data_IF_770294362135
#
_entry.id   IF_770294362135
#
_cell.length_a   1.000
_cell.length_b   1.000
_cell.length_c   1.000
_cell.angle_alpha   90.00
_cell.angle_beta   90.00
_cell.angle_gamma   90.00
#
_symmetry.space_group_name_H-M   'P 1'
#
loop_
_entity.id
_entity.type
_entity.pdbx_description
1 polymer ?
#
# COMPACT_ATOMS: atom_id res chain seq x y z
N UNK A 1 -20.69 15.08 -3.50
CA UNK A 1 -21.15 14.10 -2.79
C UNK A 1 -23.50 14.61 -3.05
N UNK A 2 -23.92 14.02 -4.23
CA UNK A 2 -24.87 14.56 -4.64
C UNK A 2 -25.86 13.96 -5.31
N UNK A 3 -25.12 12.49 -5.84
CA UNK A 3 -26.50 11.80 -6.80
C UNK A 3 -26.51 10.13 -6.43
N UNK A 4 -25.84 9.74 -5.54
CA UNK A 4 -25.74 7.89 -5.58
C UNK A 4 -27.15 7.56 -4.47
N UNK A 5 -27.78 8.37 -4.12
CA UNK A 5 -29.62 8.18 -3.30
C UNK A 5 -30.28 8.36 -3.66
N UNK A 6 -30.61 8.41 -5.09
CA UNK A 6 -31.96 9.06 -5.55
C UNK A 6 -33.40 8.02 -5.25
N UNK A 7 -33.34 6.66 -4.95
CA UNK A 7 -34.20 6.02 -4.66
C UNK A 7 -33.75 5.34 -3.51
N UNK A 8 -34.88 5.37 -2.42
CA UNK A 8 -34.62 4.68 -0.64
C UNK A 8 -36.05 4.19 -1.27
N UNK A 9 -36.21 3.45 -0.02
CA UNK A 9 -36.82 2.24 0.67
C UNK A 9 -37.58 2.78 1.79
N UNK A 10 -38.89 2.95 2.16
CA UNK A 10 -38.89 3.46 3.44
C UNK A 10 -39.12 2.09 4.26
N UNK A 11 -38.54 1.45 5.33
CA UNK A 11 -38.62 0.49 5.93
C UNK A 11 -39.67 0.46 7.19
N UNK A 12 -40.72 0.43 7.51
CA UNK A 12 -41.49 0.64 8.93
C UNK A 12 -40.88 -0.55 9.93
N UNK A 13 -39.81 -0.23 10.72
CA UNK A 13 -39.52 -1.04 12.08
C UNK A 13 -40.77 -2.54 12.72
N UNK A 14 -40.32 -3.91 12.41
CA UNK A 14 -41.39 -4.56 13.15
C UNK A 14 -41.16 -4.89 14.52
N UNK A 15 -41.90 -5.88 15.17
CA UNK A 15 -41.70 -6.56 16.40
C UNK A 15 -40.26 -7.53 16.45
N UNK A 16 -39.65 -7.17 16.86
CA UNK A 16 -38.05 -8.41 17.22
C UNK A 16 -37.31 -8.46 15.66
N UNK A 17 -37.22 -7.12 14.68
CA UNK A 17 -36.48 -6.68 13.87
C UNK A 17 -35.40 -5.86 14.92
N UNK A 18 -34.14 -6.21 14.11
CA UNK A 18 -32.74 -5.61 14.19
C UNK A 18 -32.02 -5.25 13.10
N UNK A 19 -31.24 -4.48 13.00
CA UNK A 19 -30.43 -3.72 11.85
C UNK A 19 -30.05 -4.47 10.84
N UNK A 20 -29.37 -6.08 11.92
CA UNK A 20 -28.78 -6.71 10.94
C UNK A 20 -29.89 -8.09 10.19
N UNK A 21 -31.33 -8.28 10.96
CA UNK A 21 -32.47 -9.03 9.93
C UNK A 21 -32.85 -8.11 8.89
N UNK A 22 -32.71 -6.54 9.52
CA UNK A 22 -33.45 -5.78 8.14
C UNK A 22 -32.50 -6.16 6.95
N UNK A 23 -30.97 -5.85 7.36
CA UNK A 23 -30.15 -6.06 6.43
C UNK A 23 -30.12 -7.05 5.20
N UNK A 24 -30.02 -8.03 6.11
CA UNK A 24 -30.34 -9.82 5.31
C UNK A 24 -31.73 -9.62 4.39
N UNK A 25 -32.90 -9.21 5.11
CA UNK A 25 -34.64 -8.99 3.87
C UNK A 25 -34.05 -8.33 2.75
N UNK A 26 -33.06 -7.17 2.85
CA UNK A 26 -33.02 -6.35 1.93
C UNK A 26 -31.58 -6.71 0.88
N UNK A 27 -31.19 -7.44 1.59
CA UNK A 27 -29.94 -7.99 0.88
C UNK A 27 -28.57 -6.76 0.48
N UNK A 28 -28.38 -6.00 2.10
CA UNK A 28 -27.64 -4.76 1.95
C UNK A 28 -26.84 -4.81 2.99
N UNK A 29 -25.30 -3.91 3.06
CA UNK A 29 -24.74 -4.02 4.56
C UNK A 29 -25.34 -2.99 5.70
N UNK A 30 -25.09 -3.21 7.07
CA UNK A 30 -25.56 -2.81 7.84
C UNK A 30 -25.57 -1.25 7.71
N UNK A 31 -24.04 -1.67 7.62
CA UNK A 31 -23.66 0.17 7.12
C UNK A 31 -23.94 0.79 6.49
N UNK A 32 -24.50 0.94 5.49
CA UNK A 32 -25.01 1.11 4.47
C UNK A 32 -26.18 1.96 4.99
N UNK A 33 -27.40 0.69 5.65
CA UNK A 33 -28.74 1.81 6.38
C UNK A 33 -28.29 2.89 7.04
N UNK A 34 -27.07 2.46 8.06
CA UNK A 34 -26.41 3.27 9.37
C UNK A 34 -26.04 4.91 8.38
N UNK A 35 -25.65 4.85 7.24
CA UNK A 35 -25.46 6.04 6.38
C UNK A 35 -26.64 6.90 6.01
N UNK A 36 -27.45 6.39 5.83
CA UNK A 36 -28.75 6.33 5.28
C UNK A 36 -29.82 6.89 6.51
N UNK A 37 -29.22 6.42 7.93
CA UNK A 37 -29.82 6.75 8.84
C UNK A 37 -28.82 6.88 10.53
N UNK A 38 -28.02 8.45 9.87
CA UNK A 38 -26.87 8.87 11.37
C UNK A 38 -27.59 8.50 12.67
N UNK A 39 -28.46 9.17 12.71
CA UNK A 39 -29.18 8.87 14.02
C UNK A 39 -29.47 7.29 15.01
N UNK A 40 -29.56 6.21 13.93
CA UNK A 40 -29.10 5.18 14.21
C UNK A 40 -27.63 4.12 14.89
N UNK A 41 -26.85 5.21 15.00
CA UNK A 41 -25.58 4.45 15.65
C UNK A 41 -25.52 5.22 16.75
N UNK A 42 -26.04 6.02 17.38
CA UNK A 42 -26.15 5.94 19.13
C UNK A 42 -27.59 5.96 20.02
N UNK A 43 -28.17 5.15 18.47
CA UNK A 43 -29.88 5.15 19.24
C UNK A 43 -30.19 3.56 19.06
N UNK A 44 -31.35 3.03 20.02
CA UNK A 44 -31.88 1.53 19.65
C UNK A 44 -32.26 2.04 18.55
N UNK A 45 -32.99 0.78 17.90
CA UNK A 45 -34.06 0.36 16.88
C UNK A 45 -35.57 0.37 17.48
N UNK A 46 -35.98 1.76 17.14
CA UNK A 46 -37.79 1.25 18.07
C UNK A 46 -38.55 0.78 16.92
N UNK A 47 -39.23 -0.23 17.52
CA UNK A 47 -40.46 -0.28 16.74
C UNK A 47 -41.48 0.57 16.54
N UNK A 48 -42.03 0.32 14.60
CA UNK A 48 -42.77 1.22 14.12
C UNK A 48 -42.23 2.85 13.75
N UNK A 49 -40.52 3.03 14.12
CA UNK A 49 -39.90 3.91 13.91
C UNK A 49 -39.61 3.48 11.93
N UNK A 50 -39.56 4.89 11.37
CA UNK A 50 -39.05 4.39 9.74
C UNK A 50 -37.95 4.84 9.75
N UNK A 51 -37.14 3.43 8.83
CA UNK A 51 -35.57 3.74 8.58
C UNK A 51 -35.64 3.88 7.22
N UNK A 52 -34.43 4.65 6.50
CA UNK A 52 -33.98 4.55 5.14
C UNK A 52 -33.49 3.22 4.58
N UNK A 53 -34.11 2.52 3.44
CA UNK A 53 -33.14 1.62 2.86
C UNK A 53 -32.57 2.34 1.34
N UNK A 54 -31.49 1.84 1.56
CA UNK A 54 -30.99 2.04 0.00
C UNK A 54 -31.50 0.94 -0.99
N UNK A 55 -32.11 1.41 -2.26
CA UNK A 55 -31.83 0.57 -3.14
C UNK A 55 -30.82 0.15 -3.66
N UNK A 56 -30.31 -1.36 -3.71
CA UNK A 56 -29.14 -1.11 -5.00
C UNK A 56 -30.07 -1.71 -6.41
N UNK A 57 -29.86 -0.57 -7.47
CA UNK A 57 -30.13 -0.72 -8.61
C UNK A 57 -29.36 -2.09 -9.34
N UNK A 58 -30.43 -3.36 -10.02
CA UNK A 58 -30.02 -4.39 -10.12
C UNK A 58 -28.70 -4.38 -11.59
N UNK A 59 -28.33 -5.29 -11.14
CA UNK A 59 -27.03 -5.54 -11.48
C UNK A 59 -27.00 -5.75 -13.26
N UNK A 60 -28.10 -5.23 -13.77
CA UNK A 60 -28.45 -5.50 -15.56
C UNK A 60 -28.47 -4.06 -16.16
N UNK A 61 -28.41 -3.47 -15.17
CA UNK A 61 -27.82 -1.78 -15.76
C UNK A 61 -27.10 -1.15 -15.39
N UNK A 62 -26.46 -1.73 -14.56
CA UNK A 62 -24.95 -1.72 -14.52
C UNK A 62 -24.14 -2.18 -15.26
N UNK A 63 -24.73 -2.97 -15.96
CA UNK A 63 -24.48 -3.67 -17.38
C UNK A 63 -24.32 -2.86 -18.71
N UNK A 64 -25.32 -2.03 -18.57
CA UNK A 64 -25.26 -0.95 -19.32
C UNK A 64 -24.43 0.35 -19.67
N UNK A 65 -24.02 0.93 -18.14
CA UNK A 65 -23.58 1.86 -17.72
C UNK A 65 -22.15 1.76 -17.71
N UNK A 66 -21.60 0.24 -17.36
CA UNK A 66 -20.15 -0.18 -17.66
C UNK A 66 -19.55 -0.57 -19.21
N UNK A 67 -20.47 -0.14 -20.14
CA UNK A 67 -20.51 -0.42 -21.67
C UNK A 67 -19.48 0.54 -22.28
N UNK A 68 -20.06 1.53 -21.76
CA UNK A 68 -18.80 2.69 -22.28
C UNK A 68 -17.66 3.44 -21.20
N UNK A 69 -17.21 2.83 -19.92
CA UNK A 69 -16.11 2.87 -19.13
C UNK A 69 -15.19 1.82 -19.85
N UNK A 70 -15.68 0.31 -20.30
CA UNK A 70 -15.09 -0.48 -20.47
C UNK A 70 -14.55 -0.59 -22.33
N UNK A 71 -14.92 0.68 -22.98
CA UNK A 71 -14.20 0.92 -24.40
C UNK A 71 -13.01 1.65 -24.17
N UNK A 72 -12.50 2.46 -22.68
CA UNK A 72 -11.24 2.89 -22.55
C UNK A 72 -10.10 2.12 -21.45
N UNK A 73 -10.49 0.82 -21.22
CA UNK A 73 -9.74 -0.43 -20.49
C UNK A 73 -9.28 -1.26 -21.39
N UNK A 74 -9.83 -1.34 -22.67
CA UNK A 74 -9.62 -2.20 -23.84
C UNK A 74 -8.36 -2.21 -24.29
N UNK A 75 -7.41 -1.22 -24.03
CA UNK A 75 -5.99 -0.46 -24.61
C UNK A 75 -4.81 -0.99 -23.44
N UNK A 76 -5.45 -1.47 -22.04
CA UNK A 76 -4.34 -1.86 -21.46
C UNK A 76 -3.73 -3.14 -21.58
N UNK A 77 -2.86 -3.84 -21.77
CA UNK A 77 -2.96 -5.36 -21.51
C UNK A 77 -2.51 -5.67 -20.23
N UNK A 78 -4.18 -6.29 -19.71
CA UNK A 78 -4.12 -6.97 -17.99
C UNK A 78 -3.96 -7.88 -18.36
N UNK A 79 -3.16 -8.39 -17.10
CA UNK A 79 -2.57 -9.97 -17.24
C UNK A 79 -3.71 -11.10 -16.58
N UNK A 80 -4.92 -10.58 -15.71
CA UNK A 80 -5.85 -11.67 -16.12
C UNK A 80 -6.47 -11.70 -17.31
N UNK A 81 -6.78 -10.89 -18.11
CA UNK A 81 -7.40 -11.02 -19.29
C UNK A 81 -6.30 -11.99 -20.68
N UNK A 82 -4.98 -11.43 -20.59
CA UNK A 82 -3.90 -11.87 -20.92
C UNK A 82 -3.79 -13.49 -20.93
N UNK A 83 -3.61 -14.11 -19.57
CA UNK A 83 -3.97 -14.86 -18.96
C UNK A 83 -5.26 -16.08 -19.89
N UNK A 84 -6.44 -15.19 -19.79
CA UNK A 84 -7.70 -15.76 -19.79
C UNK A 84 -7.52 -16.44 -21.39
N UNK A 85 -6.88 -15.35 -22.17
CA UNK A 85 -6.85 -15.51 -23.95
C UNK A 85 -6.02 -17.15 -24.48
N UNK A 86 -4.14 -16.98 -23.43
CA UNK A 86 -3.44 -17.73 -23.28
C UNK A 86 -3.84 -19.12 -22.16
N UNK A 87 -5.01 -18.97 -21.47
CA UNK A 87 -5.06 -20.50 -20.60
C UNK A 87 -4.79 -22.05 -21.04
N UNK A 88 -4.16 -22.27 -20.40
CA UNK A 88 -4.43 -23.82 -20.60
C UNK A 88 -4.87 -24.81 -20.02
N UNK A 89 -5.64 -25.52 -19.79
CA UNK A 89 -6.66 -26.61 -18.89
C UNK A 89 -6.18 -27.17 -17.84
N UNK A 90 -5.91 -26.97 -17.16
CA UNK A 90 -5.53 -27.87 -15.81
C UNK A 90 -4.09 -27.15 -15.67
N UNK A 91 -3.26 -26.04 -15.61
CA UNK A 91 -2.46 -25.60 -15.22
C UNK A 91 -2.26 -25.40 -13.49
N UNK A 92 -1.01 -25.83 -13.32
CA UNK A 92 -0.01 -26.60 -12.00
C UNK A 92 0.71 -25.79 -11.75
N UNK A 93 0.92 -24.61 -10.80
CA UNK A 93 1.90 -24.01 -10.51
C UNK A 93 2.26 -24.53 -9.05
N UNK A 94 3.95 -24.73 -8.46
CA UNK A 94 4.62 -25.04 -7.87
C UNK A 94 5.23 -23.69 -7.22
N UNK A 95 5.00 -23.13 -6.01
CA UNK A 95 5.10 -21.88 -5.04
C UNK A 95 5.80 -22.62 -4.01
N UNK A 96 6.47 -22.08 -3.90
CA UNK A 96 7.40 -21.69 -2.32
C UNK A 96 7.61 -20.48 -1.64
N UNK A 97 7.10 -20.21 -0.52
CA UNK A 97 7.11 -19.21 0.30
C UNK A 97 8.04 -19.37 1.39
N UNK A 98 9.07 -18.34 1.37
CA UNK A 98 9.73 -18.09 2.71
C UNK A 98 9.59 -17.24 3.52
N UNK A 99 9.43 -16.84 5.04
CA UNK A 99 8.43 -16.13 5.83
C UNK A 99 9.59 -16.41 7.01
N UNK A 100 9.69 -15.31 7.42
CA UNK A 100 10.31 -15.46 9.14
C UNK A 100 9.14 -15.71 10.32
N UNK A 101 8.42 -16.87 10.21
CA UNK A 101 7.57 -17.10 11.37
C UNK A 101 8.28 -17.29 12.51
N UNK A 102 9.16 -17.71 12.65
CA UNK A 102 9.96 -17.83 14.16
C UNK A 102 9.35 -18.76 15.06
N UNK A 103 8.12 -20.05 14.74
CA UNK A 103 7.43 -20.39 14.99
C UNK A 103 7.76 -21.25 16.65
N UNK A 104 9.02 -21.52 16.32
CA UNK A 104 9.96 -22.35 17.61
C UNK A 104 10.11 -21.62 19.02
N UNK A 105 9.86 -20.04 18.19
CA UNK A 105 10.62 -19.07 19.57
C UNK A 105 9.45 -18.58 20.56
N UNK A 106 7.80 -19.15 20.16
CA UNK A 106 6.69 -18.55 20.64
C UNK A 106 6.15 -19.65 21.88
N UNK A 107 5.92 -18.93 23.03
CA UNK A 107 5.26 -19.92 23.98
C UNK A 107 4.00 -20.03 24.12
N UNK A 108 3.65 -20.84 23.58
CA UNK A 108 2.57 -21.14 23.25
C UNK A 108 1.56 -21.78 24.77
N UNK A 109 1.93 -22.02 25.59
CA UNK A 109 1.63 -22.35 26.46
C UNK A 109 1.13 -21.02 27.58
N UNK A 110 1.28 -19.88 26.57
CA UNK A 110 1.24 -18.82 27.82
C UNK A 110 0.56 -17.49 26.85
N UNK A 111 -0.74 -17.58 27.15
CA UNK A 111 -1.80 -17.22 26.58
C UNK A 111 -1.30 -15.29 26.45
N UNK A 112 -0.82 -15.07 27.79
CA UNK A 112 -0.44 -13.44 27.58
C UNK A 112 0.83 -13.36 27.10
N UNK A 113 2.08 -14.11 26.60
CA UNK A 113 2.99 -14.26 25.30
C UNK A 113 2.59 -13.74 24.12
N UNK A 114 1.49 -14.86 24.03
CA UNK A 114 0.94 -14.52 22.40
C UNK A 114 -0.09 -13.59 21.94
N UNK A 115 -0.84 -13.06 23.04
CA UNK A 115 -1.46 -11.90 22.96
C UNK A 115 -0.69 -10.29 22.82
N UNK A 116 0.46 -10.57 23.57
CA UNK A 116 1.46 -9.67 23.36
C UNK A 116 2.09 -9.38 22.32
N UNK A 117 2.53 -10.16 21.48
CA UNK A 117 3.01 -10.35 20.70
C UNK A 117 1.89 -9.79 18.87
N UNK A 118 1.10 -9.94 19.11
CA UNK A 118 0.39 -8.96 18.60
C UNK A 118 -0.58 -7.87 19.01
N UNK A 119 -0.10 -7.51 20.18
CA UNK A 119 -0.49 -5.46 20.58
C UNK A 119 0.55 -4.63 19.63
N UNK A 120 1.33 -5.27 18.91
CA UNK A 120 1.87 -4.11 18.18
C UNK A 120 2.21 -4.37 16.88
N UNK A 121 2.42 -3.80 15.55
CA UNK A 121 3.07 -4.02 13.97
C UNK A 121 4.82 -4.33 14.70
N UNK A 122 4.98 -5.52 14.44
CA UNK A 122 6.05 -6.18 14.55
C UNK A 122 6.65 -7.56 13.44
N UNK A 123 7.84 -8.40 13.52
CA UNK A 123 8.28 -8.94 12.26
C UNK A 123 7.28 -10.27 12.79
N UNK A 124 6.55 -10.60 13.48
CA UNK A 124 5.59 -11.70 13.66
C UNK A 124 4.39 -11.30 12.66
N UNK A 125 3.27 -10.09 13.51
CA UNK A 125 2.24 -9.56 12.81
C UNK A 125 2.80 -9.27 11.30
N UNK A 126 3.43 -8.87 10.86
CA UNK A 126 3.84 -8.91 9.68
C UNK A 126 3.83 -9.80 8.46
N UNK A 127 4.51 -10.66 9.32
CA UNK A 127 4.75 -12.33 8.47
C UNK A 127 3.19 -12.41 8.19
N UNK A 128 2.77 -12.86 9.27
CA UNK A 128 1.29 -13.31 9.22
C UNK A 128 0.82 -12.56 8.56
N UNK A 129 0.12 -11.73 8.66
CA UNK A 129 -0.63 -10.27 7.83
C UNK A 129 0.12 -11.13 5.87
N UNK A 130 1.06 -10.68 5.92
CA UNK A 130 1.24 -10.81 4.43
C UNK A 130 1.31 -11.92 4.24
N UNK A 131 1.37 -13.42 4.75
CA UNK A 131 1.40 -14.39 4.44
C UNK A 131 -0.40 -14.68 4.34
N UNK A 132 -1.37 -14.54 4.85
CA UNK A 132 -2.78 -14.57 4.83
C UNK A 132 -3.16 -13.53 3.53
N UNK A 133 -2.75 -12.65 3.63
CA UNK A 133 -2.54 -12.04 2.40
C UNK A 133 -1.95 -12.99 1.13
N UNK A 134 -0.92 -13.79 0.56
CA UNK A 134 -1.06 -14.86 -0.23
C UNK A 134 -2.02 -15.67 0.03
N UNK A 135 -2.36 -15.96 0.85
CA UNK A 135 -3.46 -17.86 0.72
C UNK A 135 -4.72 -16.86 0.48
N UNK A 136 -5.28 -15.63 0.60
CA UNK A 136 -6.15 -14.80 0.42
C UNK A 136 -6.43 -14.90 -1.50
N UNK A 137 -5.28 -14.54 -2.13
CA UNK A 137 -5.22 -14.31 -3.39
C UNK A 137 -4.67 -15.55 -3.72
N UNK A 138 -4.25 -16.71 -3.30
CA UNK A 138 -4.45 -17.73 -4.15
C UNK A 138 -5.91 -18.80 -4.01
N UNK A 139 -6.61 -17.89 -3.12
CA UNK A 139 -8.33 -18.59 -3.00
C UNK A 139 -8.86 -17.96 -4.32
N UNK A 140 -8.76 -16.50 -4.17
CA UNK A 140 -9.02 -15.85 -5.33
C UNK A 140 -9.13 -16.23 -6.53
N UNK A 141 -8.08 -16.87 -6.86
CA UNK A 141 -7.30 -17.18 -8.19
C UNK A 141 -7.94 -18.51 -8.36
N UNK A 142 -8.63 -19.20 -7.89
CA UNK A 142 -9.38 -20.26 -7.94
C UNK A 142 -10.09 -20.40 -8.81
N UNK A 143 -10.51 -19.04 -9.18
CA UNK A 143 -12.13 -18.86 -9.84
C UNK A 143 -11.23 -19.14 -11.30
N UNK A 144 -10.47 -18.85 -11.14
CA UNK A 144 -9.44 -18.82 -12.58
C UNK A 144 -9.25 -20.56 -13.48
N UNK A 145 -9.57 -21.60 -12.16
CA UNK A 145 -9.07 -23.42 -12.27
C UNK A 145 -7.73 -23.44 -13.05
N UNK A 146 -7.23 -22.42 -11.29
CA UNK A 146 -5.71 -22.71 -11.50
C UNK A 146 -5.28 -23.29 -9.83
N UNK A 147 -4.24 -24.42 -10.49
CA UNK A 147 -4.32 -25.66 -9.39
C UNK A 147 -2.84 -24.92 -8.96
N UNK A 148 -2.66 -24.73 -7.55
CA UNK A 148 -1.62 -23.81 -6.94
C UNK A 148 -1.16 -24.98 -5.71
N UNK A 149 0.15 -25.49 -5.73
CA UNK A 149 0.84 -26.08 -4.48
C UNK A 149 1.42 -25.18 -4.16
N UNK A 150 1.55 -24.66 -2.71
CA UNK A 150 1.67 -24.20 -2.23
C UNK A 150 2.54 -24.39 -0.89
N UNK A 151 4.57 -24.48 -1.29
CA UNK A 151 5.47 -24.90 0.14
C UNK A 151 5.66 -23.58 1.14
N UNK A 152 5.63 -23.56 2.01
CA UNK A 152 5.40 -22.49 3.09
C UNK A 152 6.53 -23.09 3.84
N UNK A 153 7.90 -22.28 4.21
CA UNK A 153 9.01 -22.68 5.00
C UNK A 153 9.21 -20.98 6.31
N UNK A 154 9.63 -21.74 7.46
CA UNK A 154 9.73 -21.21 8.15
C UNK A 154 10.95 -20.64 8.34
N UNK A 155 12.02 -19.08 8.11
CA UNK A 155 13.33 -19.17 7.93
C UNK A 155 13.51 -19.24 9.17
N UNK A 156 12.79 -18.72 10.42
CA UNK A 156 13.43 -18.51 11.50
C UNK A 156 14.33 -17.45 11.71
N UNK A 157 14.72 -16.10 10.80
CA UNK A 157 14.88 -15.43 10.39
C UNK A 157 16.66 -15.66 10.71
N UNK A 158 16.81 -16.50 10.30
CA UNK A 158 18.01 -17.39 10.45
C UNK A 158 18.85 -17.86 8.96
N UNK A 159 19.92 -17.05 9.12
CA UNK A 159 20.70 -17.05 7.55
C UNK A 159 21.10 -18.99 7.63
N UNK A 160 21.83 -19.86 8.23
CA UNK A 160 21.36 -21.31 8.67
C UNK A 160 20.22 -21.82 7.75
N UNK A 161 19.00 -21.19 8.66
CA UNK A 161 18.14 -22.19 8.24
C UNK A 161 17.72 -22.07 6.64
N UNK A 162 17.90 -21.00 5.95
CA UNK A 162 17.66 -20.00 4.48
C UNK A 162 18.19 -21.37 3.69
N UNK A 163 19.82 -21.35 3.88
CA UNK A 163 21.03 -22.39 3.23
C UNK A 163 20.27 -23.43 3.16
N UNK A 164 19.64 -24.81 4.64
CA UNK A 164 18.86 -25.52 4.71
C UNK A 164 17.89 -25.62 3.52
N UNK A 165 16.95 -24.66 3.86
CA UNK A 165 15.72 -24.42 3.13
C UNK A 165 16.19 -24.70 1.58
N UNK A 166 16.97 -24.17 1.22
CA UNK A 166 17.41 -23.99 -0.38
C UNK A 166 18.15 -25.19 -0.95
N UNK A 167 18.06 -26.19 -0.18
CA UNK A 167 18.48 -27.68 -0.97
C UNK A 167 17.21 -28.46 -0.56
N UNK A 168 16.02 -27.67 -0.22
CA UNK A 168 14.81 -28.82 -0.06
C UNK A 168 14.17 -29.14 -1.72
N UNK A 169 13.94 -29.88 -1.79
CA UNK A 169 13.01 -30.53 -3.25
C UNK A 169 12.13 -29.56 -3.27
N UNK A 170 11.21 -29.31 -2.85
CA UNK A 170 10.31 -28.52 -2.40
C UNK A 170 10.52 -26.63 -3.54
N UNK A 171 11.25 -26.26 -2.67
CA UNK A 171 12.51 -25.28 -3.43
C UNK A 171 12.86 -25.06 -4.56
N UNK A 172 13.78 -25.91 -4.97
CA UNK A 172 14.23 -26.55 -6.08
C UNK A 172 13.43 -27.12 -7.03
N UNK A 173 12.23 -27.46 -7.17
CA UNK A 173 11.08 -27.93 -8.13
C UNK A 173 9.79 -26.56 -8.17
N UNK A 174 10.24 -25.18 -7.63
CA UNK A 174 9.57 -24.72 -7.83
C UNK A 174 9.53 -23.46 -8.87
N UNK A 175 8.26 -23.35 -8.97
CA UNK A 175 7.94 -22.40 -10.25
C UNK A 175 8.39 -20.21 -10.00
N UNK A 176 7.83 -20.28 -9.30
CA UNK A 176 8.22 -18.82 -8.25
C UNK A 176 8.82 -19.23 -6.68
N UNK A 177 9.46 -18.42 -6.33
CA UNK A 177 9.97 -18.36 -4.39
C UNK A 177 9.81 -16.69 -4.01
N UNK A 178 8.37 -16.59 -3.42
CA UNK A 178 8.37 -15.45 -2.25
C UNK A 178 8.66 -15.11 -1.47
N UNK A 179 9.74 -14.24 -1.34
CA UNK A 179 10.50 -13.83 0.17
C UNK A 179 12.34 -14.78 0.05
N UNK A 180 12.66 -14.91 0.86
CA UNK A 180 12.50 -14.38 2.18
C UNK A 180 12.51 -12.17 2.32
N UNK A 181 12.02 -12.44 3.32
CA UNK A 181 11.56 -10.50 3.45
C UNK A 181 12.47 -9.65 3.95
N UNK A 182 13.06 -10.28 4.72
CA UNK A 182 14.79 -9.61 5.28
C UNK A 182 15.78 -9.56 4.36
N UNK A 183 16.41 -8.52 3.87
CA UNK A 183 17.20 -8.03 3.08
C UNK A 183 18.49 -8.86 2.87
N UNK A 184 18.91 -8.27 3.83
CA UNK A 184 20.51 -9.43 4.28
C UNK A 184 20.00 -11.01 3.75
N UNK A 185 19.03 -11.59 4.21
CA UNK A 185 18.51 -12.63 3.85
C UNK A 185 18.65 -13.45 2.89
N UNK A 186 17.46 -12.32 2.00
CA UNK A 186 17.60 -12.44 0.91
C UNK A 186 17.95 -12.43 -0.38
N UNK A 187 19.50 -11.76 -0.31
CA UNK A 187 20.84 -11.83 -1.02
C UNK A 187 21.55 -12.84 -1.02
N UNK A 188 21.55 -13.11 0.24
CA UNK A 188 22.38 -14.49 0.40
C UNK A 188 21.35 -15.59 -0.31
N UNK A 189 20.50 -15.86 -0.07
CA UNK A 189 19.41 -16.73 -0.74
C UNK A 189 19.20 -16.63 -2.08
N UNK A 190 19.27 -15.47 -2.71
CA UNK A 190 19.37 -15.38 -4.18
C UNK A 190 20.74 -15.63 -5.08
N UNK A 191 21.86 -15.52 -4.47
CA UNK A 191 23.15 -16.07 -4.63
C UNK A 191 23.31 -18.01 -4.45
N UNK A 192 22.71 -18.35 -4.11
CA UNK A 192 22.97 -19.99 -3.62
C UNK A 192 22.36 -20.62 -5.59
N UNK A 193 23.73 -21.17 -5.69
CA UNK A 193 23.47 -21.90 -7.21
C UNK A 193 22.70 -22.87 -7.57
N UNK A 194 22.01 -23.79 -6.52
CA UNK A 194 20.52 -24.81 -6.59
C UNK A 194 19.78 -23.82 -7.15
N UNK A 195 19.27 -22.90 -6.72
CA UNK A 195 18.10 -21.66 -7.00
C UNK A 195 18.33 -20.96 -8.49
N UNK A 196 19.43 -20.77 -9.33
CA UNK A 196 19.64 -19.61 -9.17
C UNK A 196 19.06 -19.95 -10.23
N UNK A 197 18.35 -20.12 -11.33
CA UNK A 197 17.17 -20.45 -12.52
C UNK A 197 15.99 -20.07 -11.94
N UNK A 198 15.15 -19.91 -10.62
CA UNK A 198 14.23 -19.91 -10.32
C UNK A 198 13.67 -18.71 -9.79
N UNK A 199 12.56 -17.71 -10.74
CA UNK A 199 12.28 -16.68 -9.95
C UNK A 199 12.43 -16.25 -8.31
N UNK A 200 13.07 -15.43 -7.80
CA UNK A 200 12.90 -14.86 -6.63
C UNK A 200 12.41 -13.81 -6.42
N UNK A 201 11.35 -13.44 -5.71
CA UNK A 201 10.70 -12.14 -5.89
C UNK A 201 11.10 -11.44 -3.64
N UNK A 202 11.41 -10.25 -4.02
CA UNK A 202 11.92 -9.80 -2.64
C UNK A 202 10.72 -8.85 -2.60
N UNK A 203 9.42 -8.80 -1.46
CA UNK A 203 8.47 -8.33 -1.29
C UNK A 203 7.66 -7.64 -1.05
N UNK A 204 8.89 -6.92 0.36
CA UNK A 204 8.35 -5.76 1.40
C UNK A 204 8.82 -4.77 1.40
N UNK A 205 10.41 -4.84 0.86
CA UNK A 205 11.61 -3.08 1.26
C UNK A 205 11.76 -2.43 -0.20
N UNK A 206 11.53 -1.30 0.48
CA UNK A 206 12.16 -0.10 -1.02
C UNK A 206 13.68 -0.63 -0.68
N UNK A 207 14.37 -0.87 0.36
CA UNK A 207 15.80 -1.36 0.78
C UNK A 207 16.17 -1.83 -0.83
N UNK A 208 17.13 -1.20 -1.36
CA UNK A 208 17.75 -1.46 -2.53
C UNK A 208 18.57 -2.93 -2.88
N UNK A 209 18.19 -4.08 -3.63
CA UNK A 209 18.97 -5.36 -3.25
C UNK A 209 19.84 -5.08 -4.88
N UNK A 210 20.62 -6.52 -4.76
CA UNK A 210 21.37 -6.95 -6.08
C UNK A 210 20.38 -7.60 -6.65
N UNK A 211 20.14 -6.69 -7.93
CA UNK A 211 19.05 -7.21 -9.02
C UNK A 211 19.89 -7.89 -9.90
N UNK A 212 20.23 -9.40 -9.66
CA UNK A 212 20.67 -10.34 -10.90
C UNK A 212 18.97 -11.12 -11.55
N UNK A 213 19.88 -11.87 -12.33
CA UNK A 213 19.14 -12.17 -12.88
C UNK A 213 18.16 -13.38 -12.50
N UNK A 214 16.59 -13.62 -12.36
CA UNK A 214 15.98 -14.16 -11.68
C UNK A 214 15.58 -13.44 -10.29
N UNK A 215 15.94 -12.60 -9.85
CA UNK A 215 15.66 -11.73 -9.00
C UNK A 215 14.41 -10.22 -9.53
N UNK A 216 13.61 -10.12 -8.73
CA UNK A 216 12.61 -9.20 -8.80
C UNK A 216 12.05 -8.95 -7.72
N UNK A 217 12.57 -7.04 -7.46
CA UNK A 217 11.90 -6.66 -6.06
C UNK A 217 10.57 -6.02 -6.75
N UNK A 218 9.47 -6.61 -5.78
CA UNK A 218 8.33 -5.98 -6.41
C UNK A 218 7.82 -4.55 -5.80
N UNK A 219 8.75 -3.62 -4.71
CA UNK A 219 8.61 -2.78 -4.15
C UNK A 219 9.11 -2.02 -4.85
N UNK A 220 8.64 -0.82 -5.00
CA UNK A 220 9.80 0.49 -5.81
C UNK A 220 10.29 0.81 -4.82
N UNK A 221 12.15 0.72 -5.42
CA UNK A 221 13.33 1.24 -4.56
C UNK A 221 12.99 2.56 -4.00
N UNK A 222 13.42 2.74 -2.75
CA UNK A 222 13.42 4.52 -2.67
C UNK A 222 14.26 5.44 -3.21
N UNK A 223 14.94 5.12 -3.62
CA UNK A 223 15.50 5.83 -4.98
C UNK A 223 14.86 6.06 -5.97
N UNK A 224 13.82 5.47 -6.19
CA UNK A 224 13.03 5.39 -7.50
C UNK A 224 12.03 6.97 -6.87
N UNK A 225 11.46 6.10 -5.70
CA UNK A 225 10.53 7.20 -5.33
C UNK A 225 11.13 8.68 -4.87
N UNK A 226 12.29 9.08 -4.39
CA UNK A 226 12.97 9.89 -4.21
C UNK A 226 12.97 10.44 -5.41
N UNK A 227 13.21 10.04 -6.64
CA UNK A 227 13.66 10.51 -8.30
C UNK A 227 12.49 11.26 -8.38
N UNK A 228 10.83 10.75 -8.41
CA UNK A 228 9.77 11.06 -9.04
C UNK A 228 9.28 11.81 -8.26
N UNK A 229 9.49 12.34 -6.88
CA UNK A 229 9.47 13.55 -5.74
C UNK A 229 10.23 14.41 -6.81
N UNK A 230 11.33 14.97 -6.71
CA UNK A 230 12.19 15.38 -7.01
C UNK A 230 11.65 15.92 -8.51
N UNK A 231 11.71 15.41 -9.39
CA UNK A 231 11.21 15.37 -11.01
C UNK A 231 9.95 16.26 -10.40
N UNK A 232 8.61 15.92 -9.64
CA UNK A 232 7.59 16.51 -9.16
C UNK A 232 7.71 17.55 -8.79
N UNK A 233 8.41 18.09 -8.07
CA UNK A 233 9.19 19.50 -7.01
C UNK A 233 9.51 20.15 -8.01
N UNK A 234 10.83 19.77 -9.09
CA UNK A 234 11.18 20.74 -9.96
C UNK A 234 10.07 21.53 -11.18
N UNK A 235 8.87 20.43 -11.39
CA UNK A 235 8.19 21.06 -12.85
C UNK A 235 6.66 21.76 -11.75
N UNK A 236 6.99 21.16 -10.63
CA UNK A 236 5.65 21.98 -10.20
C UNK A 236 5.96 23.19 -9.38
N UNK A 237 7.20 23.29 -8.57
CA UNK A 237 6.92 24.56 -7.73
C UNK A 237 8.17 25.82 -8.52
N UNK A 238 7.42 27.03 -8.53
CA UNK A 238 7.73 27.84 -8.74
C UNK A 238 8.90 28.37 -8.01
N UNK A 239 10.32 28.74 -9.12
CA UNK A 239 11.40 29.38 -8.22
C UNK A 239 11.19 30.47 -7.83
N UNK A 240 9.88 31.23 -8.28
CA UNK A 240 9.69 32.98 -6.80
C UNK A 240 9.00 32.66 -6.00
N UNK A 241 8.75 31.53 -5.50
CA UNK A 241 7.81 30.93 -4.43
C UNK A 241 8.63 31.17 -3.70
N UNK A 242 8.56 31.27 -2.05
CA UNK A 242 9.25 30.89 -1.06
C UNK A 242 9.47 29.58 -0.70
N UNK A 243 10.70 29.49 -0.92
CA UNK A 243 11.64 27.45 -0.76
C UNK A 243 12.19 27.50 0.66
N UNK A 244 12.11 26.45 1.10
CA UNK A 244 12.42 26.07 2.52
C UNK A 244 12.91 24.96 2.50
N UNK A 245 14.20 24.58 2.60
CA UNK A 245 14.51 22.65 2.65
C UNK A 245 15.25 22.50 4.19
N UNK A 246 14.33 21.90 4.83
CA UNK A 246 14.90 20.71 6.23
C UNK A 246 15.40 19.69 6.30
N UNK A 247 16.71 19.89 6.01
CA UNK A 247 17.40 18.41 6.17
C UNK A 247 18.52 18.10 7.14
N UNK A 248 17.96 16.98 7.80
CA UNK A 248 19.08 16.37 8.79
C UNK A 248 20.65 16.20 8.07
N UNK A 249 21.46 15.68 9.17
CA UNK A 249 22.42 15.36 8.53
C UNK A 249 22.66 13.59 7.64
N UNK A 250 21.83 13.08 7.62
CA UNK A 250 21.90 11.71 6.66
C UNK A 250 21.16 12.09 6.08
N UNK A 251 20.40 12.83 5.50
CA UNK A 251 19.91 13.46 4.34
C UNK A 251 20.55 14.43 3.48
N UNK A 252 21.57 14.82 3.61
CA UNK A 252 22.74 15.83 3.65
C UNK A 252 23.14 15.61 1.83
N UNK A 253 23.36 14.70 0.91
CA UNK A 253 23.32 14.82 -0.33
C UNK A 253 21.73 14.71 -0.87
N UNK A 254 20.18 14.40 -0.21
CA UNK A 254 19.31 15.08 -0.80
C UNK A 254 19.05 16.25 -1.14
N UNK A 255 19.72 17.02 0.72
CA UNK A 255 19.60 18.20 0.37
C UNK A 255 20.04 19.09 -0.59
N UNK A 256 21.69 18.76 -0.86
CA UNK A 256 22.49 19.23 -1.84
C UNK A 256 21.85 19.18 -3.31
N UNK A 257 20.97 17.72 -3.30
CA UNK A 257 20.55 17.65 -4.89
C UNK A 257 19.06 18.89 -4.81
N UNK A 258 18.63 18.83 -4.14
CA UNK A 258 17.24 19.73 -3.67
C UNK A 258 18.04 21.29 -4.08
N UNK A 259 18.72 21.96 -3.24
CA UNK A 259 19.58 22.89 -3.68
C UNK A 259 19.88 23.54 -5.03
N UNK A 260 20.46 21.82 -5.45
CA UNK A 260 20.51 22.06 -7.15
C UNK A 260 19.71 22.73 -7.83
N UNK A 261 18.41 21.98 -7.64
CA UNK A 261 17.52 22.14 -8.21
C UNK A 261 16.54 24.33 -7.99
N UNK A 262 16.69 23.72 -6.61
CA UNK A 262 16.27 25.31 -6.32
C UNK A 262 17.74 26.55 -4.95
N UNK A 263 18.44 27.10 -5.96
CA UNK A 263 19.60 27.50 -5.56
C UNK A 263 19.15 28.85 -4.33
N UNK A 264 18.27 28.99 -4.92
CA UNK A 264 17.59 30.27 -4.22
C UNK A 264 17.04 30.03 -2.44
N UNK A 265 17.03 28.36 -2.22
CA UNK A 265 16.01 27.93 -1.02
C UNK A 265 16.95 28.40 0.05
N UNK A 266 16.10 28.47 1.14
CA UNK A 266 16.48 29.24 2.30
C UNK A 266 17.10 27.49 2.87
N UNK A 267 17.98 27.16 3.21
CA UNK A 267 18.54 25.46 4.08
C UNK A 267 18.58 25.78 5.51
N UNK A 268 18.08 25.16 6.12
CA UNK A 268 17.93 24.50 7.69
C UNK A 268 18.33 23.10 7.92
N UNK A 269 19.22 23.64 8.76
CA UNK A 269 19.45 22.40 9.67
C UNK A 269 19.51 22.17 11.10
N UNK A 270 18.77 21.16 11.20
CA UNK A 270 17.87 20.84 12.66
C UNK A 270 19.71 21.07 14.13
N UNK A 271 18.51 21.93 15.16
CA UNK A 271 20.19 21.70 16.16
C UNK A 271 19.43 20.65 17.09
N UNK A 272 20.44 20.54 17.41
CA UNK A 272 20.24 19.31 18.79
C UNK A 272 19.12 18.47 18.85
N UNK A 273 19.32 16.83 17.96
CA UNK A 273 18.09 15.87 18.06
C UNK A 273 17.03 16.10 17.37
N UNK A 274 17.04 17.43 16.62
CA UNK A 274 16.09 17.27 15.40
C UNK A 274 15.08 18.56 15.85
N UNK A 275 15.44 19.52 16.67
CA UNK A 275 14.49 20.54 16.93
C UNK A 275 14.82 21.80 15.94
N UNK A 276 14.02 22.40 16.00
CA UNK A 276 13.50 23.73 15.12
C UNK A 276 12.98 24.83 16.21
N UNK A 277 13.66 25.62 16.73
CA UNK A 277 12.97 26.94 17.46
C UNK A 277 12.14 27.66 16.27
N UNK A 278 10.79 27.87 17.14
CA UNK A 278 9.58 28.14 16.37
C UNK A 278 10.02 29.90 16.04
N UNK A 279 10.28 30.20 16.58
CA UNK A 279 10.48 31.77 15.87
C UNK A 279 11.57 31.79 15.11
N UNK A 280 12.54 30.83 14.82
CA UNK A 280 13.61 30.46 13.46
C UNK A 280 12.58 30.07 12.40
N UNK A 281 12.04 29.41 12.54
CA UNK A 281 10.71 29.07 11.55
C UNK A 281 10.03 30.12 10.66
N UNK A 282 9.14 30.54 11.89
CA UNK A 282 7.95 31.83 11.43
C UNK A 282 9.04 32.79 10.55
N UNK A 283 10.10 33.41 11.23
CA UNK A 283 10.96 34.20 10.29
C UNK A 283 11.29 34.05 8.96
N UNK A 284 11.23 32.79 8.57
CA UNK A 284 11.62 32.32 7.76
C UNK A 284 10.09 31.90 6.69
N UNK A 285 9.43 31.93 7.03
CA UNK A 285 7.81 32.04 6.20
C UNK A 285 7.08 33.47 5.75
N UNK A 286 7.06 33.87 4.49
CA UNK A 286 6.65 34.92 3.91
C UNK A 286 5.36 35.21 3.75
N UNK A 287 4.55 36.42 4.00
CA UNK A 287 3.11 36.58 4.08
C UNK A 287 3.28 36.83 1.68
N UNK A 288 1.43 36.76 1.58
CA UNK A 288 1.42 37.13 0.04
C UNK A 288 1.99 36.26 -1.09
N UNK A 289 3.01 35.71 -0.39
CA UNK A 289 4.09 34.37 -1.87
C UNK A 289 3.64 33.18 -1.38
N UNK A 290 3.16 32.05 -1.75
CA UNK A 290 3.54 30.61 -1.15
C UNK A 290 4.57 29.90 -0.80
N UNK A 291 4.75 29.34 0.07
CA UNK A 291 5.77 28.91 1.29
C UNK A 291 5.78 27.70 0.63
N UNK A 292 6.91 26.79 -0.28
CA UNK A 292 7.06 25.29 0.17
C UNK A 292 7.98 25.09 0.77
N UNK A 293 7.48 24.37 1.72
CA UNK A 293 8.91 23.37 2.68
C UNK A 293 8.94 22.03 2.28
N UNK A 294 10.15 21.70 2.62
CA UNK A 294 10.64 20.43 2.08
C UNK A 294 11.41 19.70 3.27
N UNK A 295 11.04 18.58 3.49
CA UNK A 295 11.55 18.14 5.20
C UNK A 295 12.04 16.45 4.49
N UNK A 296 13.03 16.84 4.81
CA UNK A 296 13.83 15.34 4.69
C UNK A 296 14.69 14.87 5.78
N UNK A 297 13.70 13.86 6.76
CA UNK A 297 14.24 13.18 7.79
C UNK A 297 13.48 12.49 7.85
N UNK A 298 14.10 11.05 9.13
CA UNK A 298 13.39 10.03 9.48
C UNK A 298 13.40 9.96 11.50
N UNK A 299 13.97 11.10 11.34
CA UNK A 299 13.64 11.82 12.61
C UNK A 299 12.25 12.41 13.25
N UNK A 300 11.78 11.13 14.32
CA UNK A 300 9.97 11.47 14.67
C UNK A 300 10.00 12.60 15.11
N UNK A 301 10.98 13.07 15.97
CA UNK A 301 10.40 14.75 17.07
C UNK A 301 10.80 15.99 15.93
N UNK A 302 11.76 15.64 14.74
CA UNK A 302 11.48 16.96 13.81
C UNK A 302 10.59 16.54 13.09
N UNK A 303 10.07 15.80 12.34
CA UNK A 303 8.97 15.68 11.89
C UNK A 303 7.64 16.49 12.42
N UNK A 304 7.05 15.30 13.57
CA UNK A 304 6.05 16.03 14.36
C UNK A 304 6.08 17.51 14.88
N UNK A 305 7.02 18.55 15.10
CA UNK A 305 7.47 19.57 15.75
C UNK A 305 7.38 20.66 14.70
N UNK A 306 7.82 19.92 13.23
CA UNK A 306 7.70 20.83 11.88
C UNK A 306 6.17 20.72 11.35
N UNK A 307 5.67 19.76 11.22
CA UNK A 307 4.31 19.57 10.89
C UNK A 307 3.17 20.34 11.84
N UNK A 308 3.39 20.46 13.39
CA UNK A 308 2.65 21.38 14.29
C UNK A 308 2.94 22.88 13.88
N UNK A 309 4.39 23.32 13.87
CA UNK A 309 4.55 24.92 13.87
C UNK A 309 3.99 24.89 12.66
N UNK A 310 4.72 24.30 11.44
CA UNK A 310 4.07 24.79 9.88
C UNK A 310 2.59 25.48 9.60
N UNK A 311 1.50 24.16 10.72
CA UNK A 311 0.25 24.28 10.61
C UNK A 311 -0.28 25.47 11.22
N UNK A 312 0.89 25.33 12.38
CA UNK A 312 0.27 27.18 13.52
C UNK A 312 0.45 28.05 12.29
N UNK A 313 1.26 28.34 11.38
CA UNK A 313 1.67 29.52 10.81
C UNK A 313 0.82 29.96 9.18
N UNK A 314 -0.16 29.09 9.18
CA UNK A 314 -1.23 29.08 8.06
C UNK A 314 -2.03 29.92 8.49
N UNK A 315 -2.35 31.29 7.72
CA UNK A 315 -2.88 31.97 8.08
C UNK A 315 -4.02 32.61 6.30
N UNK A 316 -4.85 33.23 6.29
CA UNK A 316 -4.96 33.50 4.95
C UNK A 316 -4.39 34.76 4.21
N UNK A 317 -3.05 35.07 4.55
CA UNK A 317 -2.34 35.48 3.77
C UNK A 317 -1.13 34.74 3.55
N UNK A 318 -0.79 33.47 4.69
CA UNK A 318 0.91 32.26 4.70
C UNK A 318 0.12 31.43 4.32
N UNK A 319 0.55 31.09 2.68
CA UNK A 319 -0.07 29.57 2.32
C UNK A 319 0.94 28.90 2.73
N UNK A 320 1.17 27.80 3.45
CA UNK A 320 1.98 26.54 3.60
C UNK A 320 1.70 25.47 3.08
N UNK A 321 2.86 25.01 2.58
CA UNK A 321 2.94 23.62 1.42
C UNK A 321 3.84 22.65 2.05
N UNK A 322 3.66 21.51 2.84
CA UNK A 322 4.77 20.41 3.00
C UNK A 322 5.07 19.46 2.35
N UNK A 323 6.36 19.35 2.06
CA UNK A 323 6.66 18.58 0.41
C UNK A 323 7.74 17.02 1.50
N UNK A 324 7.74 15.83 0.79
CA UNK A 324 9.09 15.40 1.39
C UNK A 324 9.63 14.40 0.35
N UNK A 325 10.62 13.72 -0.21
CA UNK A 325 10.94 13.06 -1.14
C UNK A 325 10.77 11.68 -1.00
N UNK A 326 10.74 11.65 0.45
CA UNK A 326 10.34 9.79 0.24
C UNK A 326 9.94 9.63 2.31
N UNK A 327 8.85 9.67 1.88
CA UNK A 327 7.82 9.23 3.39
C UNK A 327 8.33 7.87 4.17
N UNK A 328 8.97 8.75 5.31
CA UNK A 328 8.94 7.24 6.47
C UNK A 328 7.87 7.02 7.11
N UNK A 329 7.61 5.87 7.76
CA UNK A 329 6.74 5.21 8.96
C UNK A 329 6.64 6.20 9.69
N UNK A 330 7.59 7.19 10.39
CA UNK A 330 7.20 8.41 10.94
C UNK A 330 6.48 9.18 10.73
N UNK A 331 5.34 9.69 9.87
CA UNK A 331 4.18 9.97 9.56
C UNK A 331 2.75 9.80 9.73
N UNK A 332 3.15 8.25 9.97
CA UNK A 332 2.03 7.12 10.34
C UNK A 332 1.58 6.85 12.29
N UNK A 333 2.34 7.86 13.06
CA UNK A 333 2.26 7.86 14.41
C UNK A 333 0.84 8.81 14.87
N UNK A 334 0.64 8.15 15.64
CA UNK A 334 -0.61 8.25 16.16
C UNK A 334 -0.82 10.17 16.76
N UNK A 335 0.59 10.51 17.03
CA UNK A 335 0.63 11.72 17.55
C UNK A 335 0.81 12.99 16.16
N UNK A 336 0.81 12.85 15.07
CA UNK A 336 1.07 13.31 14.20
C UNK A 336 -0.69 13.42 13.63
N UNK A 337 -0.68 14.67 13.62
CA UNK A 337 -2.63 15.05 13.33
C UNK A 337 -2.69 15.16 11.69
N UNK A 338 -3.41 14.34 11.19
CA UNK A 338 -4.12 14.00 9.98
C UNK A 338 -4.64 15.32 9.47
N UNK A 339 -4.76 16.02 10.10
CA UNK A 339 -5.31 17.72 9.46
C UNK A 339 -4.94 18.57 9.36
N UNK A 340 -4.01 18.36 10.08
CA UNK A 340 -2.54 18.89 10.04
C UNK A 340 -1.79 18.97 8.66
N UNK A 341 -1.83 17.62 8.65
CA UNK A 341 -0.78 16.99 7.07
C UNK A 341 -2.13 17.76 5.69
N UNK A 342 -3.31 17.41 5.87
CA UNK A 342 -4.31 17.79 5.03
C UNK A 342 -3.76 19.39 5.16
N UNK A 343 -4.29 20.49 5.70
CA UNK A 343 -3.85 21.83 6.34
C UNK A 343 -2.75 21.93 5.27
N UNK A 344 -1.80 21.46 5.50
CA UNK A 344 -0.35 21.81 4.75
C UNK A 344 -0.82 21.42 3.16
N UNK A 345 -1.17 20.22 2.88
CA UNK A 345 -1.26 20.03 1.52
C UNK A 345 -0.20 19.17 1.58
N UNK A 346 0.26 17.96 2.28
CA UNK A 346 1.16 17.20 2.36
C UNK A 346 1.89 16.22 1.16
N UNK A 347 2.30 16.26 0.54
CA UNK A 347 2.39 15.88 -0.56
C UNK A 347 4.04 14.81 -0.86
N UNK A 348 3.86 13.98 -1.41
CA UNK A 348 5.30 12.60 -1.19
C UNK A 348 4.80 11.45 -2.17
N UNK A 349 5.53 10.67 -2.12
CA UNK A 349 5.69 9.54 -3.01
C UNK A 349 5.06 8.41 -2.20
N UNK A 350 4.62 7.17 -2.69
CA UNK A 350 3.74 6.17 -2.00
C UNK A 350 4.04 5.29 -3.20
N UNK A 351 4.04 3.67 -2.48
CA UNK A 351 4.24 2.44 -3.34
C UNK A 351 2.76 1.94 -2.94
N UNK A 352 1.59 2.19 -1.80
CA UNK A 352 0.45 2.22 -2.17
C UNK A 352 -0.50 3.21 -1.68
N UNK A 353 -1.69 3.10 -1.97
CA UNK A 353 -2.84 4.17 -2.36
C UNK A 353 -3.94 3.26 -1.46
N UNK A 354 -4.18 4.01 -0.27
CA UNK A 354 -5.95 3.41 0.02
C UNK A 354 -6.72 3.79 -0.85
N UNK A 355 -7.57 2.72 -1.45
CA UNK A 355 -8.76 2.90 -2.42
C UNK A 355 -10.13 2.65 -2.01
N UNK A 356 -10.82 3.69 -1.64
CA UNK A 356 -12.44 3.38 -1.12
C UNK A 356 -13.20 3.02 -2.36
N UNK A 357 -13.45 1.93 -2.80
CA UNK A 357 -14.58 1.64 -3.96
C UNK A 357 -15.46 0.17 -3.15
N UNK A 358 -15.96 -0.14 -4.68
CA UNK A 358 -16.81 -1.38 -4.38
C UNK A 358 -15.88 -2.57 -4.59
N UNK A 359 -14.98 -2.45 -5.19
CA UNK A 359 -13.81 -3.82 -5.20
C UNK A 359 -13.24 -3.92 -4.18
N UNK A 360 -12.59 -2.90 -3.42
CA UNK A 360 -12.40 -2.87 -2.49
C UNK A 360 -13.01 -3.32 -1.05
N UNK A 361 -14.44 -2.84 -0.99
CA UNK A 361 -15.16 -3.75 -0.01
C UNK A 361 -15.46 -4.62 -0.49
N UNK A 362 -15.77 -5.85 -1.64
CA UNK A 362 -15.52 -6.86 -1.75
C UNK A 362 -14.85 -7.81 -1.21
N UNK A 363 -13.36 -7.28 -1.37
CA UNK A 363 -12.16 -8.17 -1.50
C UNK A 363 -12.17 -7.79 0.56
N UNK A 364 -12.39 -6.75 0.92
CA UNK A 364 -12.28 -6.65 2.83
C UNK A 364 -13.84 -7.29 3.17
N UNK A 365 -14.86 -7.83 2.90
CA UNK A 365 -16.05 -8.40 2.80
C UNK A 365 -15.74 -10.03 2.80
N UNK A 366 -15.27 -10.38 1.53
CA UNK A 366 -14.63 -11.78 1.44
C UNK A 366 -13.37 -12.07 2.38
N UNK A 367 -12.24 -11.15 2.43
CA UNK A 367 -11.34 -11.56 3.54
C UNK A 367 -11.95 -11.81 4.55
N UNK A 368 -12.68 -10.80 5.43
CA UNK A 368 -13.56 -11.16 7.04
C UNK A 368 -13.70 -12.35 7.11
N UNK A 369 -14.93 -12.85 6.10
CA UNK A 369 -15.55 -14.18 6.23
C UNK A 369 -14.46 -14.79 6.00
N UNK A 370 -13.31 -15.21 5.37
CA UNK A 370 -12.47 -16.19 5.57
C UNK A 370 -11.56 -16.00 7.39
N UNK A 371 -11.11 -14.68 7.45
CA UNK A 371 -9.74 -15.13 8.21
C UNK A 371 -10.47 -14.29 9.63
N UNK A 372 -11.97 -13.72 9.76
CA UNK A 372 -12.55 -12.98 10.79
C UNK A 372 -12.36 -11.56 11.14
N UNK A 373 -10.96 -10.78 10.39
CA UNK A 373 -10.46 -9.84 10.49
C UNK A 373 -10.84 -9.35 10.13
N UNK A 374 -10.17 -7.63 10.01
CA UNK A 374 -10.80 -6.75 8.81
C UNK A 374 -8.93 -6.57 8.36
N UNK A 375 -8.59 -7.10 6.95
CA UNK A 375 -7.36 -6.68 6.10
C UNK A 375 -6.50 -5.49 6.53
N UNK A 376 -5.04 -5.79 6.68
CA UNK A 376 -4.83 -4.03 6.75
C UNK A 376 -3.55 -4.07 5.85
N UNK A 377 -2.50 -3.47 5.67
CA UNK A 377 -1.96 -2.88 4.83
C UNK A 377 -0.42 -3.66 4.56
N UNK A 378 -0.39 -5.23 5.35
CA UNK A 378 0.20 -6.01 5.27
C UNK A 378 -0.38 -7.49 4.31
N UNK A 379 -1.55 -7.92 4.87
CA UNK A 379 -2.70 -8.41 3.56
C UNK A 379 -2.46 -7.88 2.89
N UNK A 380 -3.01 -6.55 2.79
CA UNK A 380 -2.95 -6.40 1.30
C UNK A 380 -1.61 -6.05 0.30
N UNK A 381 -0.67 -5.54 0.96
CA UNK A 381 0.94 -6.16 0.21
C UNK A 381 0.47 -7.74 -0.71
N UNK A 382 0.42 -8.64 1.03
CA UNK A 382 0.74 -10.33 0.27
C UNK A 382 -0.22 -10.35 -1.46
N UNK A 383 -1.85 -10.26 -0.68
CA UNK A 383 -2.07 -10.29 -1.90
C UNK A 383 -1.94 -9.52 -3.30
N UNK A 384 -1.81 -8.22 -3.13
CA UNK A 384 -1.08 -7.82 -4.59
C UNK A 384 -0.22 -8.38 -5.24
N UNK A 385 0.72 -8.00 -3.98
CA UNK A 385 1.92 -9.17 -4.97
C UNK A 385 2.23 -10.42 -5.05
N UNK A 386 1.15 -11.27 -4.69
CA UNK A 386 1.17 -12.69 -5.24
C UNK A 386 0.40 -12.97 -6.10
N UNK A 387 -0.70 -12.57 -6.02
CA UNK A 387 -1.91 -12.14 -7.75
C UNK A 387 -1.03 -11.24 -8.77
N UNK A 388 -0.40 -10.60 -8.58
CA UNK A 388 0.38 -10.15 -9.84
C UNK A 388 1.57 -11.28 -10.21
N UNK A 389 2.24 -12.06 -8.91
CA UNK A 389 3.53 -12.85 -9.35
C UNK A 389 2.81 -13.96 -9.86
N UNK A 390 1.76 -14.55 -9.66
CA UNK A 390 1.60 -15.55 -10.18
C UNK A 390 0.91 -15.25 -11.37
N UNK A 391 0.18 -14.17 -11.73
CA UNK A 391 -0.77 -14.12 -12.69
C UNK A 391 0.94 -14.04 -13.90
N UNK A 392 2.12 -13.27 -13.98
CA UNK A 392 3.08 -13.14 -14.18
C UNK A 392 3.42 -14.78 -15.31
N UNK A 393 3.95 -15.26 -14.07
CA UNK A 393 4.32 -17.18 -13.89
C UNK A 393 3.60 -18.08 -15.10
N UNK A 394 2.21 -17.58 -14.67
CA UNK A 394 1.33 -18.31 -15.47
C UNK A 394 1.20 -18.00 -17.25
N UNK A 395 1.56 -17.02 -17.41
CA UNK A 395 1.67 -16.15 -18.58
C UNK A 395 3.18 -16.87 -19.26
N UNK A 396 4.20 -16.71 -18.72
CA UNK A 396 5.41 -16.56 -19.06
C UNK A 396 6.41 -17.27 -18.05
N UNK A 397 6.66 -18.31 -17.82
CA UNK A 397 7.83 -18.87 -16.38
C UNK A 397 9.13 -17.88 -16.65
N UNK A 398 9.64 -17.65 -18.08
CA UNK A 398 10.67 -16.09 -18.02
C UNK A 398 10.37 -15.24 -17.57
N UNK A 399 9.85 -14.58 -16.55
CA UNK A 399 9.16 -13.19 -15.79
C UNK A 399 9.80 -11.96 -16.71
N UNK A 400 11.07 -12.28 -17.37
CA UNK A 400 11.64 -11.16 -18.31
C UNK A 400 10.30 -11.35 -19.49
N UNK A 401 10.20 -11.82 -19.76
CA UNK A 401 8.89 -11.50 -20.87
C UNK A 401 7.45 -11.28 -20.82
N UNK A 402 7.18 -11.10 -19.44
CA UNK A 402 6.13 -9.88 -18.73
C UNK A 402 6.24 -8.88 -18.39
N UNK A 403 7.81 -8.24 -18.43
CA UNK A 403 7.80 -6.43 -18.67
C UNK A 403 7.10 -6.03 -19.55
N UNK A 404 6.62 -7.07 -20.98
CA UNK A 404 5.98 -6.14 -21.90
C UNK A 404 4.81 -5.25 -21.63
N UNK A 405 3.98 -5.85 -20.84
CA UNK A 405 2.91 -5.90 -20.00
C UNK A 405 2.74 -4.34 -19.56
N UNK A 406 1.60 -3.52 -19.94
CA UNK A 406 1.18 -2.24 -19.22
C UNK A 406 1.08 -2.54 -17.31
N UNK A 407 1.16 -0.97 -17.14
CA UNK A 407 1.30 -1.28 -15.39
C UNK A 407 -0.56 -1.49 -14.97
N UNK A 408 -0.28 -2.45 -14.05
CA UNK A 408 -0.96 -3.71 -13.67
C UNK A 408 -1.59 -2.59 -12.33
N UNK A 409 -2.77 -2.72 -11.74
CA UNK A 409 -3.11 -1.93 -10.42
C UNK A 409 -4.34 -3.12 -9.81
N UNK A 410 -3.57 -3.16 -8.33
CA UNK A 410 -4.68 -3.92 -7.88
C UNK A 410 -4.96 -3.46 -6.11
N UNK A 411 -5.82 -3.94 -5.05
CA UNK A 411 -6.18 -3.41 -4.10
C UNK A 411 -5.60 -1.67 -3.75
N UNK A 412 -4.55 -1.73 -3.13
CA UNK A 412 -3.20 -0.48 -3.03
C UNK A 412 -2.34 -0.44 -3.71
N UNK A 413 -2.29 -1.67 -4.39
CA UNK A 413 -0.37 -1.36 -5.19
C UNK A 413 -0.52 -1.56 -7.27
N UNK A 414 0.31 -0.87 -7.44
CA UNK A 414 0.13 -0.69 -8.57
C UNK A 414 2.22 -1.78 -8.80
N UNK A 415 1.86 -2.38 -10.21
CA UNK A 415 2.98 -2.98 -10.60
C UNK A 415 3.73 -2.19 -11.90
N UNK A 416 4.57 -1.82 -12.36
CA UNK A 416 5.20 -2.04 -13.54
C UNK A 416 6.69 -2.76 -13.53
N UNK A 417 7.06 -3.38 -14.06
CA UNK A 417 8.51 -4.16 -14.19
C UNK A 417 9.18 -3.57 -14.96
N UNK A 418 10.22 -3.10 -14.73
CA UNK A 418 11.25 -2.82 -15.84
C UNK A 418 13.12 -3.54 -15.28
N UNK A 419 13.92 -3.63 -16.16
CA UNK A 419 14.63 -4.71 -16.58
C UNK A 419 16.19 -3.90 -15.74
N UNK A 420 16.49 -4.58 -14.58
CA UNK A 420 18.14 -3.74 -14.49
C UNK A 420 19.21 -4.28 -15.21
N UNK A 421 20.34 -3.72 -15.15
CA UNK A 421 21.53 -3.72 -16.07
C UNK A 421 22.09 -5.18 -15.23
N UNK A 422 21.43 -5.92 -14.33
CA UNK A 422 22.30 -6.63 -14.05
C UNK A 422 21.53 -8.17 -14.20
N UNK A 423 20.14 -7.36 -15.45
CA UNK A 423 19.32 -8.43 -15.57
C UNK A 423 18.25 -9.25 -14.57
N UNK A 424 18.14 -8.67 -13.23
CA UNK A 424 17.06 -8.66 -12.37
C UNK A 424 15.52 -8.04 -13.18
N UNK A 425 14.60 -7.69 -12.31
CA UNK A 425 13.60 -7.28 -12.26
C UNK A 425 13.42 -6.37 -11.18
N UNK A 426 12.78 -4.75 -11.35
CA UNK A 426 12.12 -4.19 -10.18
C UNK A 426 11.02 -3.35 -10.40
N UNK A 427 9.96 -3.19 -9.49
CA UNK A 427 9.12 -1.88 -9.44
C UNK A 427 9.24 -0.78 -10.25
N UNK A 428 8.77 -0.28 -10.89
CA UNK A 428 9.03 1.56 -11.30
C UNK A 428 7.89 1.77 -10.94
N UNK A 429 6.96 1.17 -10.42
CA UNK A 429 5.32 2.22 -10.35
C UNK A 429 5.38 2.25 -9.43
N UNK A 430 4.40 4.20 -8.70
CA UNK A 430 4.43 4.13 -7.53
C UNK A 430 3.39 5.47 -7.88
N UNK A 431 2.91 6.01 -6.59
CA UNK A 431 1.63 7.55 -6.66
C UNK A 431 2.57 8.18 -6.30
N UNK A 432 2.38 9.29 -6.81
CA UNK A 432 1.97 10.74 -5.99
C UNK A 432 0.69 11.44 -4.99
N UNK A 433 0.84 10.95 -3.96
CA UNK A 433 -0.37 11.62 -2.77
C UNK A 433 0.00 13.02 -2.09
N UNK A 434 -1.44 13.55 -1.99
CA UNK A 434 -1.43 14.63 -1.37
C UNK A 434 -2.49 13.99 -0.30
N UNK A 435 -2.81 14.94 0.99
CA UNK A 435 -3.15 14.52 2.05
C UNK A 435 -4.01 16.29 2.03
N UNK A 436 -5.33 16.15 1.94
CA UNK A 436 -6.80 17.10 1.61
C UNK A 436 -7.72 16.55 2.88
N UNK A 437 -7.70 17.89 3.81
CA UNK A 437 -8.51 17.61 4.84
C UNK A 437 -8.15 16.08 5.44
N UNK A 438 -9.09 15.64 5.54
CA UNK A 438 -9.05 14.21 6.20
C UNK A 438 -8.99 13.06 5.45
N UNK A 439 -8.52 13.09 4.10
CA UNK A 439 -8.64 12.52 2.69
C UNK A 439 -6.95 12.28 2.38
N UNK A 440 -7.12 11.52 1.28
CA UNK A 440 -5.46 11.33 0.57
C UNK A 440 -6.21 11.43 -0.49
N UNK A 441 -5.70 12.39 -1.62
CA UNK A 441 -5.74 12.16 -3.13
C UNK A 441 -4.50 11.88 -3.79
N UNK A 442 -4.87 11.15 -5.15
CA UNK A 442 -3.55 10.98 -6.12
C UNK A 442 -3.32 11.96 -7.02
N UNK A 443 -2.44 13.00 -6.89
CA UNK A 443 -1.95 13.73 -8.27
C UNK A 443 -2.01 12.96 -9.14
N UNK A 444 -2.58 12.81 -10.45
CA UNK A 444 -2.30 12.63 -11.73
C UNK A 444 -1.76 13.89 -12.28
N UNK A 445 -0.51 12.88 -12.85
CA UNK A 445 0.28 13.98 -13.93
C UNK A 445 -0.32 14.29 -14.98
#
# INVERSE_FOLDING_TARGET
>A
LGDVYKRQIIHEVERKETLFSISKKYNINVNDILQLNPQLRNSRLKRKSKIFIPILESIQEIKLANKDSLIIEDSLLRLDSVYLKKRKKNSQLNISVLLPFRSKTVNYDSIQEVESLFEDRNLYTITLDFYSGILYAIEDLKELDISINLNVFDTENSLNKIIEISSDNSVINSDVIIGPIIPKNFEVFSNINLIKSIPKVFPLSTIPIRLISGVIQSVTPKKLLREKMINYLDQNIDRQENIVIIADSLNSEIELRLSEIFPESIKIKPEFEGYILPELLDSLLVDSIPNKVIVESEIFTLISSVVSQLNAQITSERDVRLYTTYRGNQYDDSSINIKDLGNLGFTYTSISKKIDNDSVSRFESSYINLFGSLPNKDVIRGYDVAKDIILRVLIDKNLNKTVKYDEQSYIESKFLYEKDTLGGLYNSSMFILRHREYGIEEIID
#
